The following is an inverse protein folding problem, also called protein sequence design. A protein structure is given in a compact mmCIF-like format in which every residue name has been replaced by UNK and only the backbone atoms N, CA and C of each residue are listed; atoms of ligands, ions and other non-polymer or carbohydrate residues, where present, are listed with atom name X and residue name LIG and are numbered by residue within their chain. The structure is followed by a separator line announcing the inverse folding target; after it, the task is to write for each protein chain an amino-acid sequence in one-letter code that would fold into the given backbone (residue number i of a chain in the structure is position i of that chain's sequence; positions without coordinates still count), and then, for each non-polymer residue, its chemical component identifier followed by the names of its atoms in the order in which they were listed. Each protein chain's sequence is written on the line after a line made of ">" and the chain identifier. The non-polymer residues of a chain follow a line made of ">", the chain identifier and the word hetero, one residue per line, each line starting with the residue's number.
data_IF_749861986714
#
_entry.id   IF_749861986714
#
_cell.length_a   1.000
_cell.length_b   1.000
_cell.length_c   1.000
_cell.angle_alpha   90.00
_cell.angle_beta   90.00
_cell.angle_gamma   90.00
#
_symmetry.space_group_name_H-M   'P 1'
#
loop_
_entity.id
_entity.type
_entity.pdbx_description
1 polymer ?
#
# COMPACT_ATOMS: atom_id res chain seq x y z
N UNK A 1 -14.98 33.46 -23.38
CA UNK A 1 -14.75 33.08 -22.05
C UNK A 1 -13.42 31.82 -22.44
N UNK A 2 -11.95 32.28 -21.66
CA UNK A 2 -10.96 31.80 -21.95
C UNK A 2 -10.75 30.35 -21.19
N UNK A 3 -10.67 29.66 -21.76
CA UNK A 3 -10.44 27.85 -20.86
C UNK A 3 -9.16 28.78 -20.61
N UNK A 4 -9.03 28.32 -19.25
CA UNK A 4 -7.72 28.52 -18.46
C UNK A 4 -6.96 27.06 -18.53
N UNK A 5 -6.13 27.17 -19.19
CA UNK A 5 -5.33 25.58 -19.28
C UNK A 5 -3.79 25.66 -18.32
N UNK A 6 -3.40 24.87 -17.69
CA UNK A 6 -2.13 24.96 -16.35
C UNK A 6 -1.64 23.86 -17.17
N UNK A 7 -0.15 23.92 -17.52
CA UNK A 7 0.25 22.62 -17.31
C UNK A 7 0.79 22.15 -16.09
N UNK A 8 0.18 21.33 -15.65
CA UNK A 8 0.46 20.78 -14.13
C UNK A 8 1.30 19.61 -14.37
N UNK A 9 2.54 19.74 -13.15
CA UNK A 9 3.15 18.35 -13.11
C UNK A 9 2.14 17.15 -12.20
N UNK A 10 2.58 15.97 -12.44
CA UNK A 10 1.66 14.88 -11.67
C UNK A 10 2.93 13.97 -11.46
N UNK A 11 3.59 12.95 -10.56
CA UNK A 11 4.12 12.86 -9.66
C UNK A 11 3.86 11.21 -9.86
N UNK A 12 5.19 10.28 -10.19
CA UNK A 12 4.83 8.59 -9.87
C UNK A 12 5.98 8.05 -8.88
N UNK A 13 5.61 7.38 -8.15
CA UNK A 13 6.85 7.02 -6.84
C UNK A 13 7.86 6.52 -8.13
N UNK A 14 9.24 6.46 -6.98
CA UNK A 14 10.38 6.71 -7.74
C UNK A 14 10.94 7.79 -8.57
N UNK A 15 9.89 8.92 -8.58
CA UNK A 15 10.36 10.17 -9.14
C UNK A 15 10.51 10.44 -10.57
N UNK A 16 9.70 9.57 -11.05
CA UNK A 16 9.20 10.13 -12.61
C UNK A 16 8.05 11.11 -12.48
N UNK A 17 7.93 12.33 -13.44
CA UNK A 17 7.03 13.02 -13.51
C UNK A 17 6.81 13.01 -14.64
N UNK A 18 5.09 13.63 -15.24
CA UNK A 18 4.53 13.96 -16.35
C UNK A 18 3.81 15.19 -16.24
N UNK A 19 3.93 15.87 -17.68
CA UNK A 19 3.43 17.72 -17.24
C UNK A 19 2.22 17.87 -17.88
N UNK A 20 0.82 17.46 -17.43
CA UNK A 20 -0.48 17.26 -18.18
C UNK A 20 -1.04 18.86 -18.24
N UNK A 21 -1.65 18.93 -19.58
CA UNK A 21 -2.52 19.89 -19.40
C UNK A 21 -3.43 19.75 -18.77
N UNK A 22 -3.58 20.50 -17.43
CA UNK A 22 -4.73 20.50 -17.14
C UNK A 22 -5.91 21.37 -17.41
N UNK A 23 -7.15 21.38 -17.53
CA UNK A 23 -8.15 22.35 -17.84
C UNK A 23 -8.68 22.66 -16.56
N UNK A 24 -9.77 23.62 -16.19
CA UNK A 24 -10.69 24.07 -15.57
C UNK A 24 -11.72 22.97 -14.99
N UNK A 25 -12.15 22.26 -16.13
CA UNK A 25 -13.17 21.21 -15.71
C UNK A 25 -12.22 19.89 -16.20
N UNK A 26 -10.81 19.63 -15.52
CA UNK A 26 -10.22 18.44 -15.61
C UNK A 26 -10.16 18.08 -13.91
N UNK A 27 -10.99 16.78 -14.01
CA UNK A 27 -11.08 16.04 -12.22
C UNK A 27 -10.06 14.86 -12.29
N UNK A 28 -9.70 14.68 -11.60
CA UNK A 28 -8.46 13.51 -10.52
C UNK A 28 -8.91 12.63 -11.72
N UNK A 29 -9.94 11.98 -11.75
CA UNK A 29 -10.20 10.57 -12.61
C UNK A 29 -9.51 10.53 -13.91
N UNK A 30 -9.68 11.67 -15.01
CA UNK A 30 -8.75 12.12 -16.14
C UNK A 30 -7.81 12.08 -16.00
N UNK A 31 -6.78 12.22 -15.09
CA UNK A 31 -5.34 12.39 -14.53
C UNK A 31 -4.77 11.18 -14.37
N UNK A 32 -5.76 10.06 -13.25
CA UNK A 32 -5.57 8.72 -12.72
C UNK A 32 -5.78 7.81 -14.03
N UNK A 33 -6.92 8.04 -14.85
CA UNK A 33 -6.66 7.15 -16.00
C UNK A 33 -5.56 7.51 -16.99
N UNK A 34 -5.34 9.02 -17.21
CA UNK A 34 -3.81 9.38 -18.36
C UNK A 34 -2.54 8.49 -17.44
N UNK A 35 -2.34 8.62 -16.60
CA UNK A 35 -1.15 8.06 -15.80
C UNK A 35 -0.89 6.64 -15.83
N UNK A 36 -2.27 6.11 -15.68
CA UNK A 36 -2.18 4.24 -15.85
C UNK A 36 -2.36 4.20 -16.99
N UNK A 37 -2.91 4.72 -18.12
CA UNK A 37 -2.41 4.65 -19.35
C UNK A 37 -0.33 4.46 -19.93
N UNK A 38 0.21 5.45 -19.43
CA UNK A 38 1.33 5.39 -19.28
C UNK A 38 1.92 4.45 -18.61
N UNK A 39 1.57 3.85 -17.68
CA UNK A 39 1.97 2.58 -16.78
C UNK A 39 1.31 1.18 -17.75
N UNK A 40 1.11 1.06 -19.21
CA UNK A 40 -0.18 0.50 -19.68
C UNK A 40 -1.23 -0.68 -18.67
N UNK A 41 -1.57 0.34 -18.05
CA UNK A 41 -3.02 -0.19 -17.20
C UNK A 41 -3.83 0.35 -17.97
N UNK A 42 -4.76 -0.64 -18.74
CA UNK A 42 -6.15 -0.41 -19.80
C UNK A 42 -7.22 -0.44 -19.40
N UNK A 43 -7.22 -1.39 -18.27
CA UNK A 43 -8.39 -2.36 -17.78
C UNK A 43 -8.91 -1.53 -16.32
N UNK A 44 -10.36 -0.84 -16.97
CA UNK A 44 -10.82 0.31 -15.85
C UNK A 44 -11.13 -0.34 -14.38
N UNK A 45 -11.39 -1.69 -14.34
CA UNK A 45 -11.26 -2.35 -12.61
C UNK A 45 -9.30 -2.11 -11.75
N UNK A 46 -8.73 -2.28 -13.05
CA UNK A 46 -7.13 -1.77 -12.56
C UNK A 46 -6.87 -0.52 -11.90
N UNK A 47 -7.38 0.27 -12.91
CA UNK A 47 -7.35 1.92 -12.80
C UNK A 47 -7.95 2.56 -11.37
N UNK A 48 -9.01 1.55 -11.38
CA UNK A 48 -9.88 2.43 -10.36
C UNK A 48 -9.23 1.32 -9.10
N UNK A 49 -8.04 0.94 -8.92
CA UNK A 49 -7.05 0.78 -7.63
C UNK A 49 -6.09 1.76 -7.51
N UNK A 50 -6.20 2.76 -8.41
CA UNK A 50 -5.27 3.82 -8.03
C UNK A 50 -5.84 5.19 -7.82
N UNK A 51 -5.79 6.00 -7.32
CA UNK A 51 -5.83 7.83 -6.29
C UNK A 51 -4.86 8.19 -6.76
N UNK A 52 -5.33 9.74 -7.27
CA UNK A 52 -4.23 11.06 -6.94
C UNK A 52 -4.87 11.54 -5.60
N UNK A 53 -3.32 11.63 -5.00
CA UNK A 53 -3.37 12.59 -3.67
C UNK A 53 -2.19 13.54 -3.83
N UNK A 54 -2.56 14.49 -3.07
CA UNK A 54 -1.55 15.32 -3.25
C UNK A 54 -0.30 15.40 -1.55
N UNK A 55 1.17 15.52 -1.22
CA UNK A 55 1.78 15.56 -0.29
C UNK A 55 2.03 16.75 0.20
N UNK A 56 1.96 17.72 1.39
CA UNK A 56 2.50 18.87 1.31
C UNK A 56 3.88 18.78 1.78
N UNK A 57 5.05 19.28 1.20
CA UNK A 57 6.45 19.67 1.35
C UNK A 57 6.80 19.67 2.96
N UNK A 58 5.76 20.84 3.71
CA UNK A 58 6.00 21.15 4.58
C UNK A 58 6.30 19.79 6.01
N UNK A 59 5.27 18.95 5.99
CA UNK A 59 4.64 18.24 7.13
C UNK A 59 4.79 16.54 6.25
N UNK A 60 4.94 16.46 5.50
CA UNK A 60 5.12 15.47 4.37
C UNK A 60 3.50 14.41 4.76
N UNK A 61 2.45 15.52 5.01
CA UNK A 61 0.63 15.03 5.30
C UNK A 61 0.31 14.47 3.59
N UNK A 62 -0.28 13.66 4.03
CA UNK A 62 -1.07 13.13 2.41
C UNK A 62 -2.36 13.49 2.70
N UNK A 63 -3.29 14.11 1.15
CA UNK A 63 -4.50 13.55 1.27
C UNK A 63 -5.17 13.35 0.15
N UNK A 64 -5.81 12.36 -0.37
CA UNK A 64 -6.52 11.56 -1.41
C UNK A 64 -7.49 12.54 -1.94
N UNK A 65 -7.50 13.05 -2.96
CA UNK A 65 -8.88 13.13 -3.88
C UNK A 65 -9.65 12.11 -4.29
N UNK A 66 -10.65 12.75 -4.24
CA UNK A 66 -11.78 11.78 -4.90
C UNK A 66 -11.50 12.44 -6.76
N UNK A 67 -12.45 11.13 -7.20
CA UNK A 67 -12.50 11.20 -8.83
C UNK A 67 -12.85 12.24 -9.24
N UNK A 68 -14.48 13.00 -8.62
CA UNK A 68 -14.93 14.25 -9.34
C UNK A 68 -14.70 15.56 -8.94
N UNK A 69 -13.12 15.59 -7.26
CA UNK A 69 -12.39 16.65 -7.50
C UNK A 69 -11.70 17.56 -8.84
N UNK A 70 -11.89 18.91 -8.65
CA UNK A 70 -11.05 19.53 -9.67
C UNK A 70 -10.10 19.36 -9.37
N UNK A 71 -9.03 19.48 -10.51
CA UNK A 71 -7.17 19.74 -9.97
C UNK A 71 -7.40 21.07 -9.99
N UNK A 72 -8.03 21.85 -10.95
CA UNK A 72 -7.72 23.40 -10.88
C UNK A 72 -8.34 23.97 -9.29
N UNK A 73 -9.06 23.34 -8.77
CA UNK A 73 -9.73 24.14 -7.88
C UNK A 73 -9.00 23.73 -6.18
N UNK A 74 -8.51 22.33 -6.29
CA UNK A 74 -7.50 22.08 -5.53
C UNK A 74 -6.03 22.66 -5.55
N UNK A 75 -5.60 22.65 -6.91
CA UNK A 75 -4.56 23.52 -6.89
C UNK A 75 -4.54 25.15 -6.46
N UNK A 76 -5.33 25.69 -6.71
CA UNK A 76 -5.74 26.68 -6.29
C UNK A 76 -5.89 26.97 -5.21
N UNK A 77 -6.51 26.40 -4.57
CA UNK A 77 -6.40 26.64 -3.08
C UNK A 77 -5.05 26.49 -2.19
N UNK A 78 -4.83 25.28 -3.03
CA UNK A 78 -3.11 24.84 -2.14
C UNK A 78 -2.24 26.48 -2.34
N UNK A 79 -2.21 26.87 -3.22
CA UNK A 79 -1.49 27.99 -4.06
C UNK A 79 -1.63 29.23 -3.22
N UNK A 80 -3.46 29.49 -3.04
CA UNK A 80 -3.67 30.74 -2.02
C UNK A 80 -3.64 30.44 -0.64
N UNK A 81 -3.10 29.33 0.00
CA UNK A 81 -3.02 28.70 0.70
C UNK A 81 -1.03 28.90 1.31
N UNK A 82 -0.14 29.09 0.06
CA UNK A 82 0.76 29.37 0.12
C UNK A 82 1.74 27.90 0.89
N UNK A 83 0.52 26.96 0.26
CA UNK A 83 1.22 25.68 0.57
C UNK A 83 2.37 24.87 -0.79
N UNK A 84 3.24 24.33 -0.07
CA UNK A 84 4.18 23.49 -1.23
C UNK A 84 3.37 22.09 -1.24
N UNK A 85 3.23 21.44 -2.74
CA UNK A 85 2.54 20.50 -2.93
C UNK A 85 3.36 19.67 -4.00
N UNK A 86 3.47 18.57 -3.64
CA UNK A 86 3.23 17.77 -5.08
C UNK A 86 2.17 16.61 -4.90
N UNK A 87 1.58 16.57 -6.37
CA UNK A 87 0.63 15.70 -6.64
C UNK A 87 1.37 14.56 -7.67
N UNK A 88 0.70 12.94 -6.51
CA UNK A 88 0.77 12.06 -6.51
C UNK A 88 0.38 11.02 -7.29
N UNK A 89 0.30 10.27 -8.08
CA UNK A 89 -0.75 8.47 -8.19
C UNK A 89 -0.18 7.78 -7.02
N UNK A 90 -0.97 7.28 -6.52
CA UNK A 90 -0.88 6.09 -5.47
C UNK A 90 -1.68 4.96 -5.95
N UNK A 91 -1.40 3.82 -5.76
CA UNK A 91 -2.36 2.31 -5.54
C UNK A 91 -2.78 2.47 -4.34
N UNK A 92 -3.59 2.78 -3.94
CA UNK A 92 -4.58 3.12 -2.71
C UNK A 92 -4.83 1.14 -2.08
N UNK A 93 -5.83 0.03 -3.33
CA UNK A 93 -6.33 -0.72 -3.29
C UNK A 93 -4.95 -2.08 -4.13
N UNK A 94 -5.37 -2.96 -3.83
CA UNK A 94 -4.43 -4.08 -4.24
C UNK A 94 -5.21 -5.67 -4.36
N UNK A 95 -6.27 -5.26 -5.61
CA UNK A 95 -6.61 -6.39 -5.76
C UNK A 95 -6.47 -7.20 -7.49
N UNK A 96 -6.00 -6.22 -8.04
CA UNK A 96 -5.46 -6.87 -9.35
C UNK A 96 -3.65 -7.68 -9.02
N UNK A 97 -3.69 -8.51 -9.77
CA UNK A 97 -2.44 -9.15 -9.94
C UNK A 97 -1.10 -8.29 -10.44
N UNK A 98 0.19 -8.36 -9.51
CA UNK A 98 0.84 -7.48 -10.31
C UNK A 98 1.35 -8.15 -11.81
N UNK A 99 1.68 -7.18 -12.30
CA UNK A 99 1.76 -7.26 -14.00
C UNK A 99 3.88 -6.85 -14.23
N UNK A 100 4.14 -7.84 -15.14
CA UNK A 100 5.89 -7.64 -15.60
C UNK A 100 5.55 -7.01 -16.99
N UNK A 101 4.80 -6.46 -17.47
CA UNK A 101 4.34 -6.15 -18.84
C UNK A 101 5.31 -4.64 -19.11
N UNK A 102 5.41 -3.66 -18.00
CA UNK A 102 5.88 -2.58 -18.20
C UNK A 102 6.52 -2.06 -17.36
N UNK A 103 7.95 -1.96 -17.78
CA UNK A 103 9.52 -1.45 -16.66
C UNK A 103 8.71 -0.23 -16.06
N UNK A 104 7.59 0.97 -16.27
CA UNK A 104 7.63 1.59 -15.58
C UNK A 104 6.35 1.51 -14.30
N UNK A 105 5.48 0.31 -15.09
CA UNK A 105 4.71 0.31 -13.81
C UNK A 105 5.61 -0.56 -12.50
N UNK A 106 6.19 -1.63 -12.82
CA UNK A 106 7.64 -2.38 -12.01
C UNK A 106 7.90 -1.28 -11.28
N UNK A 107 8.65 -0.44 -11.56
CA UNK A 107 9.49 1.01 -10.64
C UNK A 107 8.70 1.45 -10.10
N UNK A 108 7.44 2.18 -10.46
CA UNK A 108 6.44 2.54 -9.36
C UNK A 108 5.86 1.92 -8.65
N UNK A 109 5.58 0.63 -8.72
CA UNK A 109 5.21 -0.37 -7.96
C UNK A 109 6.16 -0.42 -6.16
N UNK A 110 7.58 -0.96 -7.19
CA UNK A 110 8.65 -1.38 -6.46
C UNK A 110 9.07 -0.20 -5.21
N UNK A 111 8.80 0.84 -5.95
CA UNK A 111 9.41 2.41 -4.86
C UNK A 111 7.96 2.92 -4.38
N UNK A 112 7.09 2.46 -4.35
CA UNK A 112 5.62 2.97 -3.60
C UNK A 112 5.70 1.48 -2.48
N UNK A 113 6.29 0.38 -2.68
CA UNK A 113 6.30 -1.18 -1.68
C UNK A 113 7.39 -1.32 -0.93
N UNK A 114 8.07 -0.49 -1.24
CA UNK A 114 9.84 -0.68 -0.20
C UNK A 114 9.57 0.63 0.83
N UNK A 115 9.03 1.12 1.25
CA UNK A 115 8.62 1.96 2.29
C UNK A 115 8.56 1.22 3.47
N UNK A 116 7.35 0.54 2.86
CA UNK A 116 6.64 -0.38 4.19
C UNK A 116 7.84 -1.84 4.43
N UNK A 117 7.53 -2.28 3.56
CA UNK A 117 9.16 -3.46 3.31
C UNK A 117 9.96 -3.09 4.86
N UNK A 118 10.59 -1.98 3.92
CA UNK A 118 12.25 -1.17 4.94
C UNK A 118 11.61 -1.27 6.67
N UNK A 119 10.53 -0.56 6.58
CA UNK A 119 9.84 0.15 7.97
C UNK A 119 9.53 -1.41 8.56
N UNK A 120 9.52 -2.47 8.18
CA UNK A 120 8.94 -4.30 8.55
C UNK A 120 7.45 -4.48 8.88
N UNK A 121 6.49 -3.50 8.65
CA UNK A 121 5.25 -3.35 8.23
C UNK A 121 4.29 -4.96 7.93
N UNK A 122 5.06 -5.57 6.83
CA UNK A 122 4.89 -6.56 5.70
C UNK A 122 5.02 -8.14 6.74
N UNK A 123 6.11 -7.71 7.89
CA UNK A 123 6.91 -8.94 8.62
C UNK A 123 5.93 -9.09 9.74
N UNK A 124 5.41 -10.51 9.47
CA UNK A 124 4.58 -11.12 11.04
C UNK A 124 5.89 -12.23 11.57
N UNK A 125 5.69 -11.51 12.85
CA UNK A 125 7.12 -12.23 13.49
C UNK A 125 6.90 -13.22 14.38
N UNK A 126 7.16 -14.33 14.96
CA UNK A 126 6.99 -15.50 15.87
C UNK A 126 7.41 -14.66 17.18
N UNK A 127 6.60 -15.16 18.03
CA UNK A 127 6.68 -14.16 19.57
C UNK A 127 7.96 -14.31 19.93
N UNK A 128 8.72 -15.87 19.69
CA UNK A 128 9.68 -16.31 20.36
C UNK A 128 11.19 -16.02 19.84
N UNK A 129 11.87 -16.68 18.81
CA UNK A 129 12.66 -16.54 18.04
C UNK A 129 12.46 -16.37 16.35
N UNK A 130 13.13 -15.84 16.25
CA UNK A 130 12.93 -15.65 14.29
C UNK A 130 13.79 -16.47 13.86
N UNK A 131 13.10 -17.27 12.77
CA UNK A 131 13.09 -18.64 12.81
C UNK A 131 14.31 -18.52 11.39
N UNK A 132 14.92 -19.81 11.19
CA UNK A 132 16.19 -19.56 10.26
C UNK A 132 15.34 -19.19 8.36
N UNK A 133 14.49 -19.85 8.31
CA UNK A 133 13.91 -19.17 7.16
C UNK A 133 13.26 -17.44 6.66
N UNK A 134 13.08 -17.40 7.87
CA UNK A 134 12.24 -15.96 7.42
C UNK A 134 13.55 -15.27 7.88
N UNK A 135 14.97 -14.90 8.44
CA UNK A 135 16.03 -14.83 8.30
C UNK A 135 17.21 -14.83 6.58
N UNK A 136 16.68 -15.66 6.28
CA UNK A 136 17.06 -16.43 5.25
C UNK A 136 16.26 -15.41 3.87
N UNK A 137 15.25 -15.39 4.25
CA UNK A 137 14.05 -14.86 2.69
C UNK A 137 14.19 -13.23 2.85
N UNK A 138 15.09 -13.07 4.32
CA UNK A 138 15.48 -11.13 4.75
C UNK A 138 16.28 -10.83 4.03
N UNK A 139 17.43 -12.22 4.18
CA UNK A 139 18.86 -11.84 3.08
C UNK A 139 18.82 -12.15 1.72
N UNK A 140 17.62 -12.63 0.74
CA UNK A 140 17.01 -12.33 -0.22
C UNK A 140 16.56 -11.27 -0.45
N UNK A 141 15.82 -10.45 0.04
CA UNK A 141 15.22 -9.62 -0.11
C UNK A 141 15.84 -8.38 -0.14
N UNK A 142 17.32 -7.84 0.89
CA UNK A 142 18.35 -7.10 1.12
C UNK A 142 18.75 -7.38 -0.14
N UNK A 143 19.54 -8.65 -1.09
CA UNK A 143 20.44 -9.04 -1.71
C UNK A 143 19.33 -7.86 -2.98
N UNK A 144 18.04 -8.20 -2.82
CA UNK A 144 17.25 -7.89 -4.01
C UNK A 144 16.91 -5.91 -4.19
N UNK A 145 16.70 -5.62 -3.56
CA UNK A 145 17.24 -4.50 -2.79
C UNK A 145 18.38 -3.52 -3.15
N UNK A 146 19.73 -4.11 -2.73
CA UNK A 146 21.36 -3.68 -3.06
C UNK A 146 20.80 -3.96 -4.54
N UNK A 147 20.63 -4.79 -5.25
CA UNK A 147 20.88 -4.84 -6.99
C UNK A 147 19.66 -4.19 -7.41
N UNK A 148 18.54 -3.62 -6.70
CA UNK A 148 17.92 -3.00 -7.72
C UNK A 148 18.12 -1.58 -7.53
N UNK A 149 19.37 -0.74 -7.20
CA UNK A 149 19.66 0.50 -7.13
C UNK A 149 21.23 0.40 -8.29
N UNK A 150 20.56 0.85 -9.46
CA UNK A 150 21.86 0.91 -9.84
C UNK A 150 23.47 1.33 -9.76
N UNK A 151 23.03 2.34 -8.80
CA UNK A 151 24.95 2.78 -7.85
C UNK A 151 25.08 1.99 -7.30
N UNK A 152 24.70 1.15 -6.69
CA UNK A 152 25.15 -0.04 -5.89
C UNK A 152 25.83 -1.09 -6.14
N UNK A 153 26.15 -1.35 -7.46
CA UNK A 153 25.93 -2.80 -8.12
C UNK A 153 27.78 -2.64 -8.09
N UNK A 154 28.39 -1.63 -7.99
CA UNK A 154 30.39 -1.83 -7.40
C UNK A 154 30.73 -1.41 -5.93
N UNK A 155 29.31 -1.22 -5.54
CA UNK A 155 30.15 -0.59 -4.08
C UNK A 155 30.18 -1.02 -2.83
N UNK A 156 31.10 -1.86 -2.00
CA UNK A 156 31.01 -2.44 -1.34
C UNK A 156 30.29 -2.05 -0.28
N UNK A 157 29.70 -3.04 0.22
CA UNK A 157 28.32 -3.21 1.15
C UNK A 157 28.73 -2.89 2.32
N UNK A 158 28.43 -1.92 3.27
CA UNK A 158 28.67 -1.17 4.14
C UNK A 158 27.62 -2.00 5.44
N UNK A 159 27.57 -1.51 6.45
CA UNK A 159 27.01 -1.31 7.29
C UNK A 159 25.68 -0.51 7.64
N UNK A 160 25.76 0.47 7.00
CA UNK A 160 25.40 1.54 6.68
C UNK A 160 24.31 1.80 5.80
N UNK A 161 24.87 0.65 4.68
CA UNK A 161 23.68 0.10 3.61
C UNK A 161 22.94 -0.62 4.06
N UNK A 162 23.69 -1.71 4.92
CA UNK A 162 22.53 -2.76 4.70
C UNK A 162 21.49 -2.35 5.94
N UNK A 163 21.78 -1.35 6.71
CA UNK A 163 20.97 -1.05 7.80
C UNK A 163 19.21 -0.59 6.94
N UNK A 164 19.49 -0.14 5.74
CA UNK A 164 18.33 0.46 4.56
C UNK A 164 17.75 -0.42 4.00
N UNK A 165 18.25 -1.93 3.55
CA UNK A 165 17.83 -3.05 2.79
C UNK A 165 17.13 -4.49 3.68
N UNK A 166 17.46 -4.08 5.21
CA UNK A 166 16.40 -5.08 6.18
C UNK A 166 15.85 -4.03 7.18
N UNK A 167 14.82 -5.27 7.43
CA UNK A 167 13.45 -4.46 7.99
C UNK A 167 13.51 -4.17 9.10
N UNK A 168 13.26 -2.63 9.48
CA UNK A 168 13.28 -2.18 11.09
C UNK A 168 12.92 -3.45 12.07
N UNK A 169 12.09 -3.77 11.77
CA UNK A 169 11.23 -4.77 12.79
C UNK A 169 12.36 -6.12 13.09
N UNK A 170 12.78 -6.61 12.23
CA UNK A 170 14.18 -7.47 12.01
C UNK A 170 15.02 -7.30 13.04
N UNK A 171 15.50 -6.19 12.59
CA UNK A 171 16.81 -5.29 12.99
C UNK A 171 16.59 -5.44 14.83
N UNK A 172 15.51 -5.02 14.99
CA UNK A 172 15.12 -4.66 16.61
C UNK A 172 15.34 -6.24 17.48
N UNK A 173 14.76 -7.21 16.77
CA UNK A 173 14.47 -7.80 17.42
C UNK A 173 15.66 -9.70 17.36
N UNK A 174 16.38 -9.47 16.41
CA UNK A 174 17.08 -10.36 16.29
C UNK A 174 18.30 -10.43 16.70
N UNK A 175 19.47 -11.17 17.04
CA UNK A 175 20.77 -10.65 17.96
C UNK A 175 21.98 -10.61 16.40
N UNK A 176 21.55 -10.53 15.49
CA UNK A 176 22.74 -10.46 14.13
C UNK A 176 22.97 -9.22 13.91
N UNK A 177 24.04 -8.87 14.44
CA UNK A 177 24.62 -7.54 13.63
C UNK A 177 24.87 -7.14 12.23
N UNK A 178 25.15 -5.75 12.00
CA UNK A 178 24.77 -5.27 10.84
C UNK A 178 25.96 -5.89 10.37
N UNK A 179 26.93 -6.45 10.59
CA UNK A 179 28.27 -7.15 9.86
C UNK A 179 28.15 -8.29 9.73
N UNK A 180 27.21 -9.29 10.20
CA UNK A 180 26.99 -9.99 10.14
C UNK A 180 25.61 -9.95 8.80
N UNK A 181 24.90 -9.00 9.23
CA UNK A 181 23.73 -8.92 7.61
C UNK A 181 24.65 -9.20 6.70
N UNK A 182 25.55 -7.61 6.59
CA UNK A 182 26.45 -7.70 5.60
C UNK A 182 27.10 -8.63 4.66
N UNK A 183 27.33 -9.54 5.58
CA UNK A 183 27.97 -10.90 5.18
C UNK A 183 26.53 -11.89 4.41
N UNK A 184 25.41 -11.61 5.10
CA UNK A 184 24.62 -12.46 4.61
C UNK A 184 24.22 -12.33 3.49
N UNK A 185 23.79 -10.94 2.61
CA UNK A 185 23.11 -10.00 1.82
C UNK A 185 24.59 -10.15 0.92
N UNK A 186 25.20 -10.35 0.91
CA UNK A 186 26.28 -10.55 -0.24
C UNK A 186 26.10 -11.62 -0.21
N UNK A 187 26.47 -12.89 0.75
CA UNK A 187 26.42 -13.93 -0.18
C UNK A 187 25.17 -14.22 -0.50
N UNK A 188 23.93 -14.06 -0.26
CA UNK A 188 22.43 -14.53 -1.15
C UNK A 188 22.93 -13.51 -2.53
N UNK A 189 23.26 -12.17 -2.84
CA UNK A 189 23.62 -11.47 -3.76
C UNK A 189 24.64 -12.81 -5.02
N UNK A 190 25.61 -13.38 -4.35
CA UNK A 190 26.46 -14.44 -5.16
C UNK A 190 25.65 -15.44 -5.59
N UNK A 191 24.44 -15.89 -4.93
CA UNK A 191 23.97 -17.05 -4.89
C UNK A 191 22.98 -16.59 -6.27
N UNK A 192 22.34 -15.48 -6.61
CA UNK A 192 21.49 -14.86 -7.37
C UNK A 192 22.26 -15.05 -8.89
N UNK A 193 20.97 -15.03 -10.01
CA UNK A 193 21.21 -14.93 -11.11
C UNK A 193 23.00 -13.81 -11.32
N UNK A 194 23.46 -14.24 -12.22
CA UNK A 194 24.91 -13.10 -12.50
C UNK A 194 24.82 -12.05 -12.76
N UNK A 195 23.31 -12.21 -14.26
CA UNK A 195 23.06 -11.29 -15.16
C UNK A 195 21.18 -10.29 -14.74
N UNK A 196 21.31 -10.37 -13.76
CA UNK A 196 20.46 -9.58 -13.24
C UNK A 196 19.91 -8.04 -13.18
N UNK A 197 19.38 -7.75 -14.55
CA UNK A 197 19.54 -6.26 -13.94
C UNK A 197 18.65 -5.62 -12.81
N UNK A 198 19.08 -4.15 -12.47
CA UNK A 198 18.03 -3.09 -11.43
C UNK A 198 16.89 -3.61 -11.87
N UNK A 199 16.42 -3.95 -13.25
CA UNK A 199 14.42 -3.53 -13.40
C UNK A 199 14.37 -5.19 -13.07
N UNK A 200 14.85 -6.08 -13.47
CA UNK A 200 14.53 -7.94 -12.49
C UNK A 200 14.85 -7.64 -11.56
N UNK A 201 16.07 -7.23 -10.79
CA UNK A 201 15.51 -7.06 -9.33
C UNK A 201 14.46 -6.80 -8.66
N UNK A 202 13.92 -5.46 -9.18
CA UNK A 202 12.66 -4.62 -8.84
C UNK A 202 11.21 -5.93 -8.90
N UNK A 203 11.30 -6.44 -10.05
CA UNK A 203 10.57 -7.35 -10.36
C UNK A 203 10.67 -8.35 -9.42
N UNK A 204 11.36 -9.02 -9.21
CA UNK A 204 11.49 -10.23 -8.19
C UNK A 204 11.64 -9.76 -7.04
N UNK A 205 11.61 -8.73 -6.88
CA UNK A 205 11.25 -8.49 -5.03
C UNK A 205 9.50 -8.22 -5.41
N UNK A 206 9.12 -7.95 -6.11
CA UNK A 206 8.05 -7.22 -6.38
C UNK A 206 7.23 -8.93 -6.12
N UNK A 207 7.02 -9.48 -7.11
CA UNK A 207 7.17 -11.13 -7.79
C UNK A 207 7.57 -11.90 -5.82
N UNK A 208 8.39 -11.73 -5.29
CA UNK A 208 8.17 -12.26 -3.75
C UNK A 208 7.41 -11.78 -2.61
N UNK A 209 7.04 -10.75 -3.02
CA UNK A 209 6.65 -9.50 -1.81
C UNK A 209 5.04 -10.09 -1.94
N UNK A 210 4.54 -9.88 -3.04
CA UNK A 210 3.17 -9.85 -3.44
C UNK A 210 2.60 -11.54 -2.47
N UNK A 211 3.46 -12.17 -2.19
CA UNK A 211 2.85 -13.47 -2.20
C UNK A 211 3.07 -13.20 -0.16
N UNK A 212 3.10 -12.36 0.72
CA UNK A 212 2.88 -11.71 1.86
C UNK A 212 1.61 -11.41 2.33
N UNK A 213 0.78 -11.91 3.56
CA UNK A 213 -0.38 -11.93 3.61
C UNK A 213 -0.34 -10.54 4.12
N UNK A 214 -0.16 -9.70 4.18
CA UNK A 214 0.01 -8.22 4.65
C UNK A 214 0.86 -7.31 3.57
N UNK A 215 0.86 -7.51 2.45
CA UNK A 215 0.79 -7.31 1.03
C UNK A 215 -0.30 -6.56 1.23
N UNK A 216 0.27 -5.07 0.13
CA UNK A 216 -0.78 -3.65 -0.04
C UNK A 216 -1.61 -3.68 1.10
N UNK A 217 -1.55 -3.57 2.08
CA UNK A 217 -1.99 -3.50 3.42
C UNK A 217 -1.87 -1.93 3.27
N UNK A 218 -3.12 -1.14 4.17
CA UNK A 218 -3.16 0.15 4.72
C UNK A 218 -2.91 -0.30 6.43
N UNK A 219 -2.07 0.34 6.99
CA UNK A 219 -1.71 0.40 8.17
C UNK A 219 -2.21 1.35 8.80
N UNK A 220 -2.74 1.23 10.19
CA UNK A 220 -3.49 1.93 11.06
C UNK A 220 -3.01 1.90 12.32
N UNK A 221 -2.39 2.92 13.06
CA UNK A 221 -1.52 2.83 14.42
C UNK A 221 -3.35 3.13 15.32
N UNK A 222 -3.85 2.31 15.90
CA UNK A 222 -4.93 2.61 16.93
C UNK A 222 -4.76 2.74 18.26
N UNK A 223 -5.31 3.48 19.12
CA UNK A 223 -4.88 3.61 20.92
C UNK A 223 -5.59 2.57 21.26
N UNK A 224 -6.79 1.77 21.29
CA UNK A 224 -7.68 0.96 21.63
C UNK A 224 -8.54 -0.04 20.72
N UNK A 225 -8.38 -1.22 20.81
CA UNK A 225 -9.38 -1.77 20.08
C UNK A 225 -10.12 -2.28 21.45
N UNK A 226 -11.51 -2.70 20.91
CA UNK A 226 -12.98 -2.88 21.50
C UNK A 226 -13.99 -4.25 21.08
N UNK A 227 -13.43 -5.80 21.01
CA UNK A 227 -14.12 -6.54 20.49
C UNK A 227 -14.50 -7.60 21.74
N UNK A 228 -15.85 -8.05 20.81
CA UNK A 228 -16.97 -9.26 22.02
C UNK A 228 -15.54 -9.83 22.71
N UNK A 229 -13.96 -10.70 22.68
CA UNK A 229 -13.45 -11.48 23.17
C UNK A 229 -11.83 -10.68 23.41
N UNK A 230 -11.95 -9.82 22.86
CA UNK A 230 -10.73 -9.10 22.43
C UNK A 230 -10.26 -7.43 22.64
N UNK A 231 -9.47 -7.46 23.56
CA UNK A 231 -9.12 -5.92 24.06
C UNK A 231 -7.61 -5.58 24.13
N UNK A 232 -7.69 -4.64 23.15
CA UNK A 232 -6.10 -4.26 22.98
C UNK A 232 -5.80 -2.81 23.16
N UNK A 233 -4.89 -2.55 23.72
CA UNK A 233 -3.99 -1.19 23.51
C UNK A 233 -2.90 -0.86 22.78
N UNK A 234 -2.46 0.01 22.01
CA UNK A 234 -1.69 0.69 20.86
C UNK A 234 -1.61 -0.92 19.87
N UNK A 235 -2.57 -1.05 19.00
CA UNK A 235 -2.67 -2.21 18.14
C UNK A 235 -2.63 -1.46 16.38
N UNK A 236 -2.02 -2.06 15.86
CA UNK A 236 -2.24 -2.20 14.38
C UNK A 236 -3.36 -2.59 13.54
N UNK A 237 -4.09 -1.63 12.78
CA UNK A 237 -4.75 -2.12 11.89
C UNK A 237 -4.47 -1.93 10.60
N UNK A 238 -4.56 -3.24 10.00
CA UNK A 238 -4.05 -3.35 8.44
C UNK A 238 -5.40 -3.85 7.57
N UNK A 239 -4.97 -3.35 6.59
CA UNK A 239 -6.22 -3.45 5.26
C UNK A 239 -5.64 -4.02 4.35
N UNK A 240 -6.26 -5.00 3.62
CA UNK A 240 -6.08 -5.54 2.28
C UNK A 240 -7.21 -6.35 1.85
N UNK A 241 -6.65 -6.74 0.52
CA UNK A 241 -7.59 -7.24 -0.47
C UNK A 241 -7.83 -8.54 0.51
N UNK A 242 -7.37 -9.17 1.83
CA UNK A 242 -7.54 -10.09 2.55
C UNK A 242 -8.55 -10.04 3.51
N UNK A 243 -9.45 -8.89 3.76
CA UNK A 243 -9.80 -7.97 4.77
C UNK A 243 -9.04 -7.16 5.58
N UNK A 244 -9.78 -7.47 6.59
CA UNK A 244 -9.20 -6.06 8.05
C UNK A 244 -8.44 -6.88 8.98
N UNK A 245 -7.25 -6.44 9.60
CA UNK A 245 -6.58 -7.71 10.42
C UNK A 245 -6.14 -7.02 11.99
N UNK A 246 -6.60 -7.34 12.90
CA UNK A 246 -5.85 -6.32 14.15
C UNK A 246 -4.70 -7.02 14.63
N UNK A 247 -3.93 -6.23 14.24
CA UNK A 247 -2.08 -6.73 14.56
C UNK A 247 -1.99 -6.25 16.19
N UNK A 248 -0.63 -6.92 16.81
CA UNK A 248 -0.14 -6.51 17.84
C UNK A 248 0.58 -5.69 17.67
N UNK A 249 1.57 -4.74 17.99
CA UNK A 249 2.17 -3.81 17.63
C UNK A 249 3.66 -3.76 17.61
N UNK A 250 3.83 -4.82 18.25
CA UNK A 250 5.63 -5.79 18.56
C UNK A 250 5.84 -6.86 17.43
N UNK A 251 4.81 -7.74 16.88
CA UNK A 251 4.90 -8.74 15.74
C UNK A 251 4.12 -9.13 14.99
N UNK A 252 3.31 -8.08 14.81
CA UNK A 252 2.18 -7.91 13.94
C UNK A 252 1.40 -9.42 13.89
N UNK A 253 1.18 -9.85 14.57
CA UNK A 253 0.47 -11.03 14.84
C UNK A 253 -1.01 -10.86 14.78
N UNK A 254 -1.54 -11.65 13.52
CA UNK A 254 -3.06 -11.25 14.00
C UNK A 254 -3.96 -11.26 14.70
N UNK A 255 -4.72 -10.81 16.12
CA UNK A 255 -5.20 -11.16 17.01
C UNK A 255 -7.11 -11.66 16.67
N UNK A 256 -7.44 -10.36 15.98
CA UNK A 256 -8.80 -10.54 14.88
C UNK A 256 -8.52 -10.24 13.54
N UNK A 257 -9.41 -11.54 12.68
CA UNK A 257 -9.22 -11.18 11.37
C UNK A 257 -10.77 -11.32 10.47
N UNK A 258 -11.08 -10.73 9.78
CA UNK A 258 -12.28 -11.05 9.18
C UNK A 258 -12.07 -10.21 7.68
N UNK A 259 -13.00 -11.15 6.75
CA UNK A 259 -13.04 -10.69 5.29
C UNK A 259 -13.60 -9.14 5.15
N UNK A 260 -13.73 -8.72 4.05
CA UNK A 260 -14.11 -7.80 3.41
C UNK A 260 -15.74 -8.12 3.06
N UNK A 261 -16.04 -8.88 2.64
CA UNK A 261 -17.26 -9.49 3.02
C UNK A 261 -18.36 -9.66 4.32
N UNK A 262 -17.55 -9.55 5.41
CA UNK A 262 -18.31 -9.47 6.41
C UNK A 262 -18.49 -8.66 7.23
N UNK A 263 -18.01 -7.37 6.35
CA UNK A 263 -18.18 -6.18 7.20
C UNK A 263 -19.67 -5.62 5.95
N UNK A 264 -20.21 -5.36 7.44
CA UNK A 264 -22.13 -4.67 6.72
C UNK A 264 -21.71 -3.21 6.75
N UNK A 265 -21.30 -2.29 7.89
CA UNK A 265 -20.79 -1.09 7.63
C UNK A 265 -20.00 -0.15 8.68
N UNK A 266 -19.51 0.53 8.51
CA UNK A 266 -18.41 1.72 9.31
C UNK A 266 -19.05 3.01 9.78
N UNK A 267 -19.04 3.36 10.99
CA UNK A 267 -19.57 4.22 11.61
C UNK A 267 -18.63 4.86 12.29
N UNK A 268 -18.65 5.94 12.22
CA UNK A 268 -17.62 7.09 13.06
C UNK A 268 -18.34 7.72 14.02
N UNK A 269 -17.95 8.09 15.04
CA UNK A 269 -18.21 9.19 16.47
C UNK A 269 -17.15 9.61 17.19
N UNK A 270 -17.72 10.48 17.68
CA UNK A 270 -17.03 11.30 18.61
C UNK A 270 -17.48 11.34 20.26
N UNK A 271 -16.33 10.51 21.16
CA UNK A 271 -17.07 10.79 22.89
C UNK A 271 -16.11 12.26 23.37
N UNK A 272 -16.37 12.53 24.87
CA UNK A 272 -15.53 13.28 25.52
C UNK A 272 -14.07 12.40 25.82
N UNK A 273 -13.81 11.08 25.35
CA UNK A 273 -12.52 10.51 25.67
C UNK A 273 -11.63 9.98 24.51
N UNK A 274 -12.40 10.46 23.42
CA UNK A 274 -11.48 10.67 22.02
C UNK A 274 -12.49 10.07 20.63
N UNK A 275 -11.98 9.81 19.38
CA UNK A 275 -12.10 9.99 17.80
C UNK A 275 -12.88 8.20 18.55
N UNK A 276 -13.80 7.68 17.62
CA UNK A 276 -13.51 5.88 17.18
C UNK A 276 -14.35 6.49 16.12
N UNK A 277 -14.50 4.72 15.57
CA UNK A 277 -14.78 3.95 14.79
C UNK A 277 -15.43 2.46 14.85
N UNK A 278 -16.57 2.37 14.87
CA UNK A 278 -17.31 0.96 14.85
C UNK A 278 -17.27 0.32 13.35
N UNK A 279 -17.01 -0.74 13.38
CA UNK A 279 -16.77 -1.79 11.92
C UNK A 279 -17.97 -3.25 12.67
N UNK A 280 -18.97 -2.92 12.09
CA UNK A 280 -19.70 -3.68 12.33
C UNK A 280 -19.66 -4.96 11.30
N UNK A 281 -20.03 -6.20 11.34
CA UNK A 281 -19.52 -7.28 11.01
C UNK A 281 -20.87 -8.29 10.92
N UNK A 282 -20.78 -9.13 9.93
CA UNK A 282 -21.62 -9.70 9.75
C UNK A 282 -21.90 -11.29 9.21
N UNK A 283 -20.80 -11.93 9.65
CA UNK A 283 -19.80 -13.11 9.35
C UNK A 283 -21.27 -14.50 9.08
N UNK A 284 -22.25 -14.11 9.88
CA UNK A 284 -23.23 -15.05 9.77
C UNK A 284 -24.60 -14.67 10.07
N UNK A 285 -25.40 -14.39 9.11
CA UNK A 285 -26.90 -14.13 9.71
C UNK A 285 -27.77 -13.97 10.89
N UNK A 286 -26.67 -14.48 12.18
CA UNK A 286 -27.68 -14.76 13.71
C UNK A 286 -26.41 -14.34 14.27
N UNK A 287 -25.49 -13.77 13.82
CA UNK A 287 -24.13 -13.08 14.66
C UNK A 287 -23.71 -12.39 14.23
N UNK A 288 -23.75 -10.67 15.19
CA UNK A 288 -23.83 -9.55 14.61
C UNK A 288 -22.27 -9.66 15.52
N UNK A 289 -21.22 -8.74 15.10
CA UNK A 289 -20.18 -8.79 16.22
C UNK A 289 -19.77 -7.56 15.81
N UNK A 290 -19.15 -5.83 16.38
CA UNK A 290 -18.75 -5.07 16.38
C UNK A 290 -17.12 -4.78 16.62
N UNK A 291 -16.36 -4.40 15.84
CA UNK A 291 -14.91 -4.04 16.50
C UNK A 291 -15.12 -2.46 16.78
N UNK A 292 -14.58 -1.77 18.08
CA UNK A 292 -14.53 -0.21 17.83
C UNK A 292 -13.14 -0.11 18.49
N UNK A 293 -12.70 0.55 17.57
CA UNK A 293 -11.52 1.20 17.30
C UNK A 293 -11.31 2.70 17.58
N UNK A 294 -10.68 3.07 18.61
CA UNK A 294 -10.60 4.25 18.94
C UNK A 294 -8.76 4.64 18.40
N UNK A 295 -9.21 5.90 17.26
CA UNK A 295 -8.11 6.46 16.27
C UNK A 295 -8.74 7.39 15.75
N UNK A 296 -7.30 8.41 15.50
CA UNK A 296 -8.03 9.82 14.79
C UNK A 296 -8.22 9.32 13.26
N UNK A 297 -8.02 8.59 12.60
CA UNK A 297 -7.81 7.74 11.28
C UNK A 297 -9.33 7.27 10.86
N UNK A 298 -9.74 7.11 11.50
CA UNK A 298 -11.76 6.82 11.42
C UNK A 298 -12.09 7.19 9.81
N UNK A 299 -11.83 8.63 9.53
CA UNK A 299 -12.10 8.61 8.30
C UNK A 299 -11.33 7.66 6.85
N UNK A 300 -10.06 7.62 7.00
CA UNK A 300 -9.06 7.11 6.41
C UNK A 300 -9.53 5.68 6.67
N UNK A 301 -9.91 5.29 7.44
CA UNK A 301 -9.86 3.28 7.71
C UNK A 301 -11.59 3.45 6.64
N UNK A 302 -12.30 3.60 7.40
CA UNK A 302 -13.97 3.76 6.52
C UNK A 302 -13.62 3.90 4.88
N UNK A 303 -12.47 4.89 4.49
CA UNK A 303 -12.47 4.89 3.10
C UNK A 303 -11.64 4.36 2.54
N UNK A 304 -10.73 3.61 2.61
CA UNK A 304 -10.25 2.32 2.56
C UNK A 304 -11.17 1.19 2.59
N UNK A 305 -11.86 0.34 3.22
CA UNK A 305 -13.11 -0.28 3.14
C UNK A 305 -14.05 -0.11 2.53
N UNK A 306 -14.54 1.11 2.22
CA UNK A 306 -15.51 1.17 0.89
C UNK A 306 -14.98 0.55 -0.03
N UNK A 307 -14.11 1.46 -0.61
CA UNK A 307 -13.45 1.43 -1.53
C UNK A 307 -12.80 -0.32 -2.02
N UNK A 308 -11.95 -1.09 -1.28
CA UNK A 308 -11.79 -2.51 -1.32
C UNK A 308 -13.23 -3.07 -1.63
N UNK A 309 -14.50 -3.07 -0.67
CA UNK A 309 -16.11 -3.45 -0.91
C UNK A 309 -16.20 -2.97 -2.31
N UNK A 310 -15.95 -1.66 -2.28
CA UNK A 310 -16.69 -1.42 -4.13
C UNK A 310 -16.13 -2.38 -5.04
N UNK A 311 -15.28 -2.56 -5.23
CA UNK A 311 -14.30 -3.09 -6.11
C UNK A 311 -14.08 -4.61 -6.27
N UNK A 312 -14.38 -5.04 -5.27
CA UNK A 312 -14.81 -6.59 -4.93
C UNK A 312 -16.32 -6.67 -5.75
N UNK A 313 -17.17 -5.62 -5.23
CA UNK A 313 -18.62 -6.07 -5.81
C UNK A 313 -18.63 -5.80 -6.95
N UNK A 314 -18.23 -5.30 -7.89
CA UNK A 314 -18.03 -4.58 -8.74
C UNK A 314 -17.21 -5.94 -10.11
N UNK A 315 -16.22 -6.28 -9.83
CA UNK A 315 -15.64 -7.39 -10.36
C UNK A 315 -16.28 -8.72 -9.95
N UNK A 316 -17.56 -8.79 -9.34
CA UNK A 316 -18.17 -10.58 -8.99
C UNK A 316 -19.52 -10.05 -9.84
N UNK A 317 -19.83 -9.13 -9.74
CA UNK A 317 -20.90 -8.54 -10.87
C UNK A 317 -20.42 -8.96 -12.27
N UNK A 318 -19.06 -8.28 -12.61
CA UNK A 318 -18.63 -9.03 -14.16
C UNK A 318 -18.61 -10.20 -14.22
N UNK A 319 -18.20 -11.12 -13.39
CA UNK A 319 -17.97 -12.55 -13.15
C UNK A 319 -19.66 -12.89 -13.05
N UNK A 320 -20.15 -12.59 -12.70
CA UNK A 320 -21.78 -13.01 -12.37
C UNK A 320 -22.35 -13.00 -14.28
N UNK A 321 -21.77 -11.70 -14.75
CA UNK A 321 -22.61 -11.59 -15.99
C UNK A 321 -21.99 -12.64 -17.20
N UNK A 322 -21.05 -12.31 -16.74
CA UNK A 322 -19.72 -13.50 -17.81
C UNK A 322 -20.21 -15.06 -17.84
N UNK A 323 -20.39 -15.73 -16.62
CA UNK A 323 -21.09 -16.69 -16.31
C UNK A 323 -22.37 -17.25 -17.44
N UNK A 324 -23.51 -15.57 -17.13
CA UNK A 324 -24.64 -16.12 -17.37
C UNK A 324 -24.95 -16.08 -19.04
N UNK A 325 -23.97 -15.23 -19.48
CA UNK A 325 -23.42 -15.39 -21.20
C UNK A 325 -23.40 -16.76 -21.14
N UNK A 326 -22.42 -17.26 -20.52
CA UNK A 326 -21.11 -18.63 -21.74
C UNK A 326 -22.88 -19.61 -20.78
N UNK A 327 -23.56 -19.73 -19.96
CA UNK A 327 -24.45 -20.37 -19.74
C UNK A 327 -25.72 -20.66 -20.93
N UNK A 328 -26.04 -19.28 -21.53
CA UNK A 328 -27.31 -19.02 -22.65
C UNK A 328 -26.40 -19.33 -23.72
N UNK A 329 -25.65 -19.65 -24.00
CA UNK A 329 -24.93 -20.01 -25.80
C UNK A 329 -25.04 -21.64 -25.45
N UNK A 330 -25.63 -22.38 -24.54
CA UNK A 330 -25.26 -23.74 -24.07
C UNK A 330 -26.87 -24.28 -24.25
#
# INVERSE_FOLDING_TARGET
>A
MGKSVKRQAYHLPGGHKKLISTKSVTVAEEIVQELCLEMNIRGTAEQHEFCLCYILEKNGSIKILNNDEYIMDVTTELDVANEEYVLLLTRSVWISPLRADSPLYIDVLFFQTVPNYVAGFLNILPKEQLTAALLDDTAIFGALLLLSDPYNRDEILTSEIVQNLIPKSILKRSTITLEQWVGRVENKTRLLPHNIDHMEARRMFLEKLEKWPLFGASFFFVKRVNAEKVQLLEAIVAINKHGIRVLTSDTHEAVLHHTLNEIETTNQYKTSTGNYIDIRLNPNKDNREVISLETENGGEIARVVAHYTYLIKEKDSFYALDRAIASSEL
#
